data_IF_614859843652
#
_entry.id   IF_614859843652
#
_cell.length_a   1.000
_cell.length_b   1.000
_cell.length_c   1.000
_cell.angle_alpha   90.00
_cell.angle_beta   90.00
_cell.angle_gamma   90.00
#
_symmetry.space_group_name_H-M   'P 1'
#
loop_
_entity.id
_entity.type
_entity.pdbx_description
1 polymer ?
#
# COMPACT_ATOMS: atom_id res chain seq x y z
N UNK A 1 2.14 2.66 -20.98
CA UNK A 1 0.93 2.89 -20.18
C UNK A 1 1.08 2.46 -18.82
N UNK A 2 2.08 3.02 -18.02
CA UNK A 2 2.08 2.31 -16.90
C UNK A 2 1.49 3.04 -15.40
N UNK A 3 1.40 4.60 -15.49
CA UNK A 3 1.05 5.76 -14.77
C UNK A 3 -0.53 5.79 -13.91
N UNK A 4 -1.61 5.51 -14.99
CA UNK A 4 -2.64 4.99 -14.41
C UNK A 4 -3.04 4.28 -12.71
N UNK A 5 -2.34 2.78 -13.39
CA UNK A 5 -2.24 1.83 -11.93
C UNK A 5 -2.01 2.55 -10.55
N UNK A 6 -1.02 3.16 -10.95
CA UNK A 6 -0.90 3.69 -9.50
C UNK A 6 -1.64 4.51 -8.46
N UNK A 7 -2.21 5.44 -9.21
CA UNK A 7 -2.70 6.12 -8.16
C UNK A 7 -4.10 5.82 -8.02
N UNK A 8 -4.59 4.93 -8.44
CA UNK A 8 -6.21 3.74 -8.46
C UNK A 8 -5.27 3.11 -7.57
N UNK A 9 -4.32 2.34 -7.10
CA UNK A 9 -3.36 1.65 -6.12
C UNK A 9 -3.48 2.48 -4.47
N UNK A 10 -3.25 3.47 -5.15
CA UNK A 10 -2.89 4.42 -3.73
C UNK A 10 -4.40 4.88 -3.08
N UNK A 11 -5.54 5.06 -3.88
CA UNK A 11 -6.61 5.32 -3.55
C UNK A 11 -7.23 4.34 -2.80
N UNK A 12 -7.02 3.11 -3.16
CA UNK A 12 -8.05 1.92 -2.78
C UNK A 12 -6.91 1.24 -1.62
N UNK A 13 -5.78 2.17 -1.37
CA UNK A 13 -4.69 1.43 -0.37
C UNK A 13 -5.27 2.53 0.78
N UNK A 14 -5.60 3.43 0.47
CA UNK A 14 -5.94 4.76 1.47
C UNK A 14 -7.06 4.69 2.28
N UNK A 15 -8.38 3.78 0.93
CA UNK A 15 -9.67 3.97 1.51
C UNK A 15 -9.48 2.33 2.36
N UNK A 16 -8.82 0.90 2.41
CA UNK A 16 -8.61 0.91 3.35
C UNK A 16 -8.28 0.38 4.28
N UNK A 17 -7.05 1.02 4.48
CA UNK A 17 -6.35 2.17 5.38
C UNK A 17 -7.35 2.70 6.72
N UNK A 18 -8.11 3.71 6.27
CA UNK A 18 -9.09 4.10 6.25
C UNK A 18 -10.05 3.46 7.66
N UNK A 19 -10.43 2.71 6.68
CA UNK A 19 -11.61 1.94 7.55
C UNK A 19 -11.15 0.66 8.21
N UNK A 20 -9.45 0.19 8.20
CA UNK A 20 -9.34 -0.38 9.83
C UNK A 20 -8.79 0.74 11.17
N UNK A 21 -9.00 2.18 10.18
CA UNK A 21 -8.58 3.14 11.61
C UNK A 21 -7.22 3.49 11.47
N UNK A 22 -6.02 3.10 10.46
CA UNK A 22 -4.78 3.62 10.01
C UNK A 22 -5.03 4.75 9.42
N UNK A 23 -4.48 5.92 10.34
CA UNK A 23 -4.55 7.59 10.05
C UNK A 23 -3.00 7.74 9.34
N UNK A 24 -3.34 7.42 7.48
CA UNK A 24 -2.05 7.62 6.71
C UNK A 24 -1.53 9.50 6.86
N UNK A 25 -1.66 9.95 7.56
CA UNK A 25 -1.55 11.21 7.58
C UNK A 25 -0.14 11.61 7.57
N UNK A 26 0.74 10.63 7.50
CA UNK A 26 2.39 11.00 7.60
C UNK A 26 2.47 10.04 6.32
N UNK A 27 2.15 9.43 5.40
CA UNK A 27 2.53 8.44 4.26
C UNK A 27 2.51 8.87 3.12
N UNK A 28 3.32 9.00 2.91
CA UNK A 28 4.33 9.84 1.33
C UNK A 28 3.38 8.13 0.11
N UNK A 29 3.14 8.69 -0.50
CA UNK A 29 2.64 7.97 -1.87
C UNK A 29 3.74 6.44 -2.21
N UNK A 30 4.83 6.93 -2.21
CA UNK A 30 5.89 6.01 -2.94
C UNK A 30 6.01 5.30 -1.60
N UNK A 31 6.13 5.60 -0.48
CA UNK A 31 6.19 5.01 1.17
C UNK A 31 5.01 3.94 1.32
N UNK A 32 3.78 4.43 0.73
CA UNK A 32 1.80 3.62 0.80
C UNK A 32 2.33 2.36 -0.57
N UNK A 33 2.87 2.87 -1.40
CA UNK A 33 3.44 1.72 -2.82
C UNK A 33 4.40 0.81 -2.21
N UNK A 34 5.32 1.13 -1.04
CA UNK A 34 6.38 0.25 -1.03
C UNK A 34 6.16 -0.69 0.15
N UNK A 35 4.89 -0.22 0.89
CA UNK A 35 4.25 -0.50 2.26
C UNK A 35 2.98 -1.30 2.35
N UNK A 36 2.07 -0.87 1.13
CA UNK A 36 0.95 -1.77 1.10
C UNK A 36 0.71 -2.22 -0.44
N UNK A 37 0.49 -3.12 -0.74
CA UNK A 37 -0.87 -3.40 -1.79
C UNK A 37 -2.04 -3.96 -1.84
N UNK A 38 -2.07 -4.32 -2.70
CA UNK A 38 -3.91 -4.50 -3.22
C UNK A 38 -3.90 -6.03 -3.46
N UNK A 39 -4.11 -7.47 -3.12
CA UNK A 39 -3.46 -8.58 -3.47
C UNK A 39 -4.62 -8.59 -5.18
N UNK A 40 -4.56 -9.84 -5.54
CA UNK A 40 -5.42 -9.74 -6.67
C UNK A 40 -7.04 -10.22 -6.07
N UNK A 41 -7.69 -10.50 -4.71
CA UNK A 41 -8.28 -10.90 -3.81
C UNK A 41 -9.22 -9.48 -3.85
N UNK A 42 -8.59 -8.43 -3.29
CA UNK A 42 -9.18 -6.95 -3.41
C UNK A 42 -8.85 -6.80 -2.10
N UNK A 43 -7.77 -7.51 -0.89
CA UNK A 43 -7.16 -7.47 0.25
C UNK A 43 -6.28 -6.35 0.44
N UNK A 44 -6.35 -5.77 1.50
CA UNK A 44 -4.89 -5.03 1.91
C UNK A 44 -3.70 -5.77 2.28
N UNK A 45 -2.73 -6.16 1.78
CA UNK A 45 -1.28 -7.15 2.05
C UNK A 45 -0.58 -5.67 2.59
N UNK A 46 0.38 -6.16 3.50
CA UNK A 46 1.69 -5.35 3.50
C UNK A 46 2.78 -6.11 2.58
N UNK A 47 3.10 -4.94 1.56
CA UNK A 47 4.28 -5.86 0.87
C UNK A 47 5.28 -6.28 1.77
N UNK A 48 5.54 -7.01 2.01
CA UNK A 48 6.93 -7.50 2.48
C UNK A 48 8.05 -6.70 1.62
N UNK A 49 8.40 -5.71 2.07
CA UNK A 49 9.61 -5.03 1.14
C UNK A 49 10.66 -6.20 1.64
N UNK A 50 11.23 -6.68 1.49
CA UNK A 50 12.35 -7.78 1.51
C UNK A 50 13.10 -7.11 2.79
N UNK A 51 12.44 -7.38 3.50
CA UNK A 51 13.27 -7.04 5.21
C UNK A 51 14.67 -7.92 5.42
N UNK A 52 15.48 -7.54 5.24
CA UNK A 52 16.72 -8.22 5.06
C UNK A 52 16.76 -9.04 5.97
N UNK A 53 16.66 -10.28 5.76
CA UNK A 53 16.64 -11.36 6.86
C UNK A 53 18.51 -11.04 7.39
N UNK A 54 18.44 -10.57 8.61
CA UNK A 54 19.48 -10.29 8.87
C UNK A 54 19.45 -11.85 9.70
N UNK A 55 20.67 -12.69 9.39
CA UNK A 55 21.27 -13.86 10.13
C UNK A 55 21.43 -14.00 11.75
#
# INVERSE_FOLDING_TARGET
MYMQTNENKIRRIRDKLTRIGIKETDITDEKLLASYDISATGQLCGVKSPHPREP
#
